data_IF_166928447393
#
_entry.id   IF_166928447393
#
_cell.length_a   1.000
_cell.length_b   1.000
_cell.length_c   1.000
_cell.angle_alpha   90.00
_cell.angle_beta   90.00
_cell.angle_gamma   90.00
#
_symmetry.space_group_name_H-M   'P 1'
#
loop_
_entity.id
_entity.type
_entity.pdbx_description
1 polymer ?
#
# COMPACT_ATOMS: atom_id res chain seq x y z
N UNK A 1 2.56 -0.08 -17.20
CA UNK A 1 2.01 0.54 -15.76
C UNK A 1 2.56 0.11 -14.62
N UNK A 2 2.73 0.85 -13.51
CA UNK A 2 3.25 0.94 -12.53
C UNK A 2 2.42 0.36 -11.25
N UNK A 3 2.74 -0.11 -10.01
CA UNK A 3 1.64 -0.51 -9.23
C UNK A 3 2.43 -0.48 -7.84
N UNK A 4 2.44 0.20 -6.88
CA UNK A 4 3.03 0.72 -5.84
C UNK A 4 1.46 -0.34 -4.76
N UNK A 5 2.58 -0.97 -3.93
CA UNK A 5 2.46 -1.52 -2.91
C UNK A 5 2.77 -1.08 -1.44
N UNK A 6 2.12 -0.42 -0.84
CA UNK A 6 2.80 0.58 0.20
C UNK A 6 2.02 0.42 1.44
N UNK A 7 3.31 -0.43 2.41
CA UNK A 7 2.73 -0.59 3.99
C UNK A 7 2.85 0.45 4.60
N UNK A 8 1.90 0.83 5.79
CA UNK A 8 1.56 1.82 6.87
C UNK A 8 1.79 1.26 8.44
N UNK A 9 2.75 1.81 8.57
CA UNK A 9 2.49 1.11 10.18
C UNK A 9 4.25 1.02 11.17
N UNK A 10 4.26 0.87 11.88
CA UNK A 10 5.53 0.54 12.77
C UNK A 10 5.79 -0.50 12.95
N UNK A 11 6.64 -1.00 12.84
CA UNK A 11 7.50 -2.30 12.76
C UNK A 11 7.98 -2.51 14.49
N UNK A 12 8.13 -1.44 15.13
CA UNK A 12 9.17 -1.77 16.58
C UNK A 12 7.59 -1.68 17.59
N UNK A 13 6.19 -1.40 17.33
CA UNK A 13 4.97 -1.35 18.08
C UNK A 13 3.97 -2.54 17.38
N UNK A 14 3.78 -3.65 17.93
CA UNK A 14 3.42 -5.19 18.01
C UNK A 14 2.87 -5.16 16.36
N UNK A 15 1.31 -4.68 17.04
CA UNK A 15 0.07 -5.36 15.53
C UNK A 15 0.12 -4.04 14.48
N UNK A 16 0.39 -2.70 14.81
CA UNK A 16 0.98 -1.94 13.69
C UNK A 16 2.50 -2.35 12.86
N UNK A 17 3.00 -3.09 13.18
CA UNK A 17 3.62 -3.27 12.16
C UNK A 17 3.54 -4.53 11.06
N UNK A 18 2.10 -5.00 10.97
CA UNK A 18 1.74 -6.28 10.61
C UNK A 18 1.78 -5.31 8.91
N UNK A 19 1.31 -4.10 8.69
CA UNK A 19 1.54 -3.90 6.99
C UNK A 19 2.85 -3.96 6.52
N UNK A 20 4.02 -3.60 7.42
CA UNK A 20 5.31 -3.20 7.00
C UNK A 20 5.65 -4.95 6.86
N UNK A 21 5.25 -5.74 7.74
CA UNK A 21 5.09 -7.59 7.39
C UNK A 21 5.04 -7.98 6.31
N UNK A 22 3.88 -7.64 5.97
CA UNK A 22 3.09 -8.30 4.55
C UNK A 22 3.41 -7.41 3.22
N UNK A 23 4.33 -6.55 3.61
CA UNK A 23 4.61 -5.29 2.39
C UNK A 23 6.19 -6.24 1.63
N UNK A 24 6.97 -7.01 3.03
CA UNK A 24 8.39 -7.35 2.90
C UNK A 24 7.79 -8.75 2.53
N UNK A 25 6.88 -9.53 2.77
CA UNK A 25 6.50 -10.86 2.29
C UNK A 25 6.31 -10.40 1.00
N UNK A 26 5.57 -10.29 0.56
CA UNK A 26 4.78 -9.73 -0.69
C UNK A 26 6.46 -9.69 -1.83
N UNK A 27 6.56 -8.92 -1.56
CA UNK A 27 8.18 -8.43 -2.04
C UNK A 27 9.12 -10.00 -2.60
N UNK A 28 8.97 -10.77 -1.19
CA UNK A 28 9.53 -11.59 -1.80
C UNK A 28 8.87 -13.06 -2.40
N UNK A 29 7.39 -12.66 -2.53
CA UNK A 29 7.05 -14.05 -3.33
C UNK A 29 6.21 -13.51 -4.88
N UNK A 30 6.15 -11.85 -4.91
CA UNK A 30 5.93 -11.56 -6.27
C UNK A 30 7.43 -10.44 -7.13
N UNK A 31 7.85 -10.97 -8.19
CA UNK A 31 9.73 -10.87 -8.32
C UNK A 31 8.70 -9.72 -9.80
N UNK A 32 8.00 -9.26 -9.56
CA UNK A 32 7.47 -8.08 -10.73
C UNK A 32 7.81 -6.81 -10.82
N UNK A 33 8.29 -6.55 -12.11
CA UNK A 33 9.65 -5.30 -12.05
C UNK A 33 8.53 -3.95 -12.02
N UNK A 34 7.46 -4.39 -12.34
CA UNK A 34 6.09 -3.37 -12.33
C UNK A 34 5.53 -2.98 -10.95
N UNK A 35 5.91 -3.98 -9.77
CA UNK A 35 5.34 -3.81 -8.44
C UNK A 35 6.46 -3.12 -7.28
N UNK A 36 6.18 -2.08 -6.81
CA UNK A 36 6.82 -1.71 -5.87
C UNK A 36 6.23 -1.31 -5.02
N UNK A 37 7.19 -2.05 -3.98
CA UNK A 37 6.84 -2.32 -2.84
C UNK A 37 7.53 -0.97 -1.72
N UNK A 38 7.01 -0.36 -0.79
CA UNK A 38 7.18 0.46 0.14
C UNK A 38 6.44 0.47 0.98
N UNK A 39 7.64 1.20 2.26
CA UNK A 39 7.59 0.97 3.52
C UNK A 39 6.99 2.69 4.15
N UNK A 40 6.45 3.01 4.79
CA UNK A 40 5.47 3.94 5.57
C UNK A 40 5.64 3.99 7.27
N UNK A 41 6.31 5.05 7.81
CA UNK A 41 6.18 5.07 9.53
C UNK A 41 4.94 5.66 9.95
N UNK A 42 4.24 6.48 8.64
CA UNK A 42 3.81 7.76 8.64
C UNK A 42 2.33 7.72 7.89
N UNK A 43 1.32 8.10 8.23
CA UNK A 43 0.10 8.44 7.27
C UNK A 43 0.11 9.80 6.91
N UNK A 44 -1.12 10.10 5.88
CA UNK A 44 -1.68 11.74 6.18
C UNK A 44 -1.07 11.89 4.79
N UNK A 45 -0.52 13.06 4.91
CA UNK A 45 0.12 13.74 3.39
C UNK A 45 0.91 13.13 3.04
N UNK A 46 2.19 12.52 3.65
CA UNK A 46 3.46 12.11 3.06
C UNK A 46 3.03 10.73 2.25
N UNK A 47 1.65 9.97 2.12
CA UNK A 47 1.37 9.10 1.32
C UNK A 47 1.17 9.44 -0.20
N UNK A 48 1.28 11.01 -0.95
CA UNK A 48 0.65 11.40 -1.80
C UNK A 48 2.72 11.67 -2.97
N UNK A 49 3.49 11.96 -1.82
CA UNK A 49 4.68 11.71 -2.21
C UNK A 49 4.92 10.51 -2.75
N UNK A 50 4.60 9.06 -2.37
CA UNK A 50 4.80 7.67 -2.21
C UNK A 50 4.21 7.29 -3.47
N UNK A 51 2.78 7.90 -3.44
CA UNK A 51 2.01 7.59 -4.21
C UNK A 51 1.77 7.88 -5.83
N UNK A 52 2.76 8.87 -6.33
CA UNK A 52 2.78 10.01 -6.84
C UNK A 52 3.33 9.29 -8.46
N UNK A 53 2.83 9.05 -9.51
CA UNK A 53 3.38 8.68 -10.59
C UNK A 53 3.23 7.01 -10.90
N UNK A 54 2.00 6.43 -10.11
CA UNK A 54 1.85 5.17 -10.07
C UNK A 54 0.43 4.82 -10.88
N UNK A 55 -0.06 4.14 -11.89
CA UNK A 55 -1.16 3.77 -12.30
C UNK A 55 -2.24 3.24 -11.15
N UNK A 56 -1.77 2.76 -10.15
CA UNK A 56 -2.68 1.79 -9.54
C UNK A 56 -1.74 1.70 -7.95
N UNK A 57 -2.39 1.62 -6.96
CA UNK A 57 -1.85 1.25 -5.51
C UNK A 57 -2.53 0.55 -4.38
N UNK A 58 -1.66 -0.38 -3.78
CA UNK A 58 -2.49 -1.03 -3.14
C UNK A 58 -1.79 -0.51 -1.35
N UNK A 59 -2.72 -0.44 -0.68
CA UNK A 59 -2.16 0.51 0.60
C UNK A 59 -2.44 -0.77 1.80
N UNK A 60 -1.89 -1.00 2.20
CA UNK A 60 -2.18 -2.13 3.71
C UNK A 60 -1.74 -1.30 5.12
N UNK A 61 -2.58 -1.60 5.52
CA UNK A 61 -2.78 -0.76 7.52
C UNK A 61 -3.44 -1.47 8.14
N UNK A 62 -2.68 -1.28 9.25
CA UNK A 62 -3.30 -1.50 10.74
C UNK A 62 -4.92 -1.40 11.17
N UNK A 63 -5.65 -1.72 11.34
CA UNK A 63 -6.79 -1.46 11.97
C UNK A 63 -7.45 -1.86 13.44
N UNK A 64 -7.59 -0.94 14.45
CA UNK A 64 -8.15 -1.03 15.47
C UNK A 64 -9.49 -1.02 15.72
N UNK A 65 -10.28 -1.27 15.13
CA UNK A 65 -11.74 -0.72 15.30
C UNK A 65 -12.53 -1.51 16.29
N UNK A 66 -11.75 -2.68 16.77
CA UNK A 66 -12.59 -3.38 17.69
C UNK A 66 -13.89 -4.01 17.05
N UNK A 67 -14.74 -3.82 15.83
CA UNK A 67 -15.43 -4.38 14.97
C UNK A 67 -15.45 -6.10 14.88
N UNK A 68 -14.52 -6.48 14.92
CA UNK A 68 -13.57 -8.15 13.81
C UNK A 68 -13.14 -7.99 15.16
N UNK A 69 -12.80 -9.41 14.55
CA UNK A 69 -12.01 -10.50 15.25
C UNK A 69 -10.50 -10.00 14.87
N UNK A 70 -9.58 -10.05 15.53
CA UNK A 70 -7.78 -9.79 15.48
C UNK A 70 -7.51 -10.64 13.83
N UNK A 71 -6.58 -9.98 12.80
CA UNK A 71 -6.34 -11.09 11.97
C UNK A 71 -7.26 -10.85 10.81
N UNK A 72 -8.67 -10.55 11.10
CA UNK A 72 -9.32 -10.18 10.16
C UNK A 72 -9.15 -9.06 8.62
N UNK A 73 -8.69 -9.66 7.60
CA UNK A 73 -8.71 -8.75 6.34
C UNK A 73 -9.68 -8.75 5.99
N UNK A 74 -9.65 -7.01 5.73
CA UNK A 74 -10.97 -6.34 5.05
C UNK A 74 -9.74 -5.74 3.96
N UNK A 75 -10.80 -5.54 2.95
CA UNK A 75 -10.56 -5.07 1.17
C UNK A 75 -11.39 -3.91 0.89
N UNK A 76 -11.67 -3.05 0.42
CA UNK A 76 -12.13 -1.51 -0.20
C UNK A 76 -11.40 -1.22 -1.23
N UNK A 77 -11.77 -0.87 -1.83
CA UNK A 77 -11.86 0.45 -3.01
C UNK A 77 -11.63 2.08 -3.14
N UNK A 78 -11.29 2.80 -3.62
CA UNK A 78 -11.00 4.22 -3.86
C UNK A 78 -10.95 3.92 -5.03
N UNK A 79 -11.67 4.99 -6.03
CA UNK A 79 -11.52 5.56 -7.34
C UNK A 79 -11.51 6.70 -7.76
N UNK A 80 -11.06 7.42 -8.49
CA UNK A 80 -11.03 8.88 -8.79
C UNK A 80 -12.34 9.25 -9.54
N UNK A 81 -13.15 10.38 -9.55
CA UNK A 81 -12.59 11.54 -8.28
C UNK A 81 -12.60 11.21 -6.82
N UNK A 82 -11.27 11.64 -6.19
CA UNK A 82 -11.66 11.16 -4.84
C UNK A 82 -12.41 11.81 -3.89
N UNK A 83 -13.33 11.45 -2.60
CA UNK A 83 -14.03 12.53 -1.82
C UNK A 83 -14.92 12.10 -2.00
N UNK A 84 -15.78 11.16 -2.90
CA UNK A 84 -17.14 11.02 -3.33
C UNK A 84 -17.68 10.15 -2.39
N UNK A 85 -16.96 9.35 -1.63
CA UNK A 85 -17.51 7.96 -1.34
C UNK A 85 -17.33 8.04 0.52
N UNK A 86 -18.62 7.71 0.69
CA UNK A 86 -19.13 7.47 2.62
C UNK A 86 -17.94 6.58 3.01
N UNK A 87 -17.04 6.75 3.85
CA UNK A 87 -15.99 6.01 4.37
C UNK A 87 -16.28 4.89 5.73
N UNK A 88 -16.22 3.97 5.54
CA UNK A 88 -16.52 2.47 6.04
C UNK A 88 -15.23 2.79 7.51
N UNK A 89 -14.27 3.04 7.75
CA UNK A 89 -13.65 3.28 8.94
C UNK A 89 -12.97 4.79 8.54
N UNK A 90 -12.00 4.85 9.76
CA UNK A 90 -11.59 6.31 10.19
C UNK A 90 -10.33 6.68 9.29
N UNK A 91 -9.35 5.68 9.15
CA UNK A 91 -7.98 5.91 8.35
C UNK A 91 -8.62 5.48 6.48
N UNK A 92 -9.47 5.04 6.46
CA UNK A 92 -10.01 5.13 4.84
C UNK A 92 -10.46 6.47 4.21
N UNK A 93 -11.30 7.24 5.70
CA UNK A 93 -11.90 8.72 5.93
C UNK A 93 -10.12 9.51 5.30
N UNK A 94 -9.43 9.22 6.23
CA UNK A 94 -8.17 10.21 6.05
C UNK A 94 -7.54 9.52 4.65
N UNK A 95 -7.57 8.45 3.98
CA UNK A 95 -6.57 8.44 3.21
C UNK A 95 -7.46 8.97 2.08
N UNK A 96 -8.81 9.39 1.93
CA UNK A 96 -9.56 9.34 0.65
C UNK A 96 -9.96 10.80 0.59
N UNK A 97 -9.63 11.52 1.54
CA UNK A 97 -9.37 13.05 1.93
C UNK A 97 -7.98 13.56 1.33
N UNK A 98 -7.23 12.78 1.55
CA UNK A 98 -5.68 13.10 1.33
C UNK A 98 -5.57 12.78 -0.31
N UNK A 99 -6.06 11.95 -0.78
CA UNK A 99 -6.35 11.63 -1.69
C UNK A 99 -6.62 12.56 -3.18
N UNK A 100 -8.10 13.32 -2.08
CA UNK A 100 -9.08 14.58 -3.04
C UNK A 100 -8.12 15.30 -2.68
N UNK A 101 -7.45 15.88 -1.92
CA UNK A 101 -6.41 16.97 -1.78
C UNK A 101 -5.69 17.22 -2.43
N UNK A 102 -4.45 16.04 -2.79
CA UNK A 102 -3.61 15.88 -3.89
C UNK A 102 -3.95 15.81 -5.24
N UNK A 103 -5.38 15.62 -5.95
CA UNK A 103 -6.13 15.64 -6.64
C UNK A 103 -6.76 16.69 -6.95
N UNK A 104 -6.38 17.51 -6.35
CA UNK A 104 -6.73 19.15 -6.32
C UNK A 104 -5.51 20.32 -6.66
N UNK A 105 -3.74 19.69 -6.22
CA UNK A 105 -2.78 19.98 -6.38
C UNK A 105 -2.08 19.92 -7.55
N UNK A 106 -3.02 18.60 -9.09
CA UNK A 106 -2.40 18.32 -10.27
C UNK A 106 -1.09 17.35 -9.95
N UNK A 107 -1.54 16.52 -9.14
CA UNK A 107 -0.24 15.20 -8.31
C UNK A 107 -1.01 14.27 -9.39
N UNK A 108 -0.30 13.25 -10.12
CA UNK A 108 -0.48 12.30 -10.91
C UNK A 108 -0.72 11.40 -9.84
N UNK A 109 -1.92 11.05 -9.39
CA UNK A 109 -1.97 9.73 -8.51
C UNK A 109 -2.87 8.67 -9.05
N UNK A 110 -2.60 7.57 -8.32
CA UNK A 110 -3.33 6.33 -8.89
C UNK A 110 -5.00 6.51 -9.28
N UNK A 111 -5.42 6.03 -10.32
CA UNK A 111 -7.13 5.96 -10.55
C UNK A 111 -7.69 5.40 -9.50
N UNK A 112 -6.70 4.87 -9.15
CA UNK A 112 -7.43 3.33 -8.00
C UNK A 112 -6.78 2.92 -6.71
N UNK A 113 -7.07 3.36 -5.81
CA UNK A 113 -6.44 2.48 -4.91
C UNK A 113 -7.06 1.07 -3.91
N UNK A 114 -6.52 0.59 -4.04
CA UNK A 114 -7.27 -0.67 -3.07
C UNK A 114 -6.69 -0.76 -1.75
N UNK A 115 -7.65 -0.82 -0.23
CA UNK A 115 -7.23 -0.70 0.33
C UNK A 115 -7.39 -1.66 1.03
N UNK A 116 -6.18 -2.56 2.12
CA UNK A 116 -6.24 -3.53 2.93
C UNK A 116 -5.99 -3.54 4.40
N UNK A 117 -7.10 -3.38 5.21
CA UNK A 117 -6.54 -3.03 6.57
C UNK A 117 -6.96 -4.91 7.45
N UNK A 118 -5.82 -4.66 8.42
CA UNK A 118 -5.89 -6.06 9.21
C UNK A 118 -6.47 -5.83 10.22
N UNK A 119 -7.10 -6.46 11.00
CA UNK A 119 -7.34 -5.73 12.54
C UNK A 119 -6.29 -6.25 13.37
N UNK A 120 -5.94 -5.24 14.54
CA UNK A 120 -5.50 -5.76 15.21
C UNK A 120 -5.59 -5.46 16.65
N UNK A 121 -5.12 -5.65 17.88
CA UNK A 121 -5.24 -5.50 19.24
C UNK A 121 -4.68 -4.91 19.69
N UNK A 122 -3.49 -5.26 19.50
CA UNK A 122 -2.10 -4.30 20.22
C UNK A 122 -1.55 -3.46 19.52
N UNK A 123 -1.85 -2.22 19.43
CA UNK A 123 -0.88 -1.33 18.56
C UNK A 123 0.04 0.36 19.43
N UNK A 124 0.24 -0.44 21.16
CA UNK A 124 0.81 0.68 21.73
C UNK A 124 2.25 -0.57 22.51
N UNK A 125 2.08 -1.47 22.14
CA UNK A 125 3.24 -2.23 22.98
C UNK A 125 4.48 -2.16 21.93
N UNK A 126 5.60 -1.41 22.24
CA UNK A 126 6.82 -1.30 21.93
C UNK A 126 7.47 -2.78 21.72
N UNK A 127 8.15 -3.41 21.05
CA UNK A 127 9.08 -4.63 20.36
C UNK A 127 8.81 -5.83 20.46
N UNK A 128 7.34 -6.26 20.97
CA UNK A 128 6.70 -7.40 20.75
C UNK A 128 6.60 -7.59 19.39
N UNK A 129 6.63 -7.52 18.34
CA UNK A 129 5.88 -7.96 17.15
C UNK A 129 4.92 -8.39 16.97
N UNK A 130 4.57 -8.52 15.94
CA UNK A 130 2.56 -8.81 15.95
C UNK A 130 2.36 -9.54 17.28
N UNK A 131 0.71 -10.00 17.55
CA UNK A 131 0.45 -10.58 18.20
C UNK A 131 -0.09 -12.09 17.21
N UNK A 132 0.03 -13.11 17.72
CA UNK A 132 -0.17 -14.21 16.57
C UNK A 132 -1.25 -14.31 16.36
N UNK A 133 -2.27 -13.89 16.36
CA UNK A 133 -3.68 -14.19 15.32
C UNK A 133 -3.02 -12.98 14.40
N UNK A 134 -2.72 -11.68 14.58
CA UNK A 134 -2.33 -10.64 13.29
C UNK A 134 -1.27 -11.59 12.88
N UNK A 135 -0.27 -12.77 13.17
CA UNK A 135 0.46 -12.64 12.66
C UNK A 135 0.58 -13.76 11.24
N UNK A 136 -0.34 -14.56 11.84
CA UNK A 136 -1.35 -15.93 11.22
C UNK A 136 -1.91 -15.30 10.29
N UNK A 137 -2.36 -13.96 10.04
CA UNK A 137 -3.08 -13.25 9.01
C UNK A 137 -2.23 -12.83 7.97
N UNK A 138 -0.60 -12.58 7.88
CA UNK A 138 0.25 -11.90 7.15
C UNK A 138 0.21 -12.82 5.51
N UNK A 139 0.26 -14.22 6.03
CA UNK A 139 0.47 -15.16 4.79
C UNK A 139 -0.90 -15.00 3.96
N UNK A 140 -2.15 -15.00 4.55
CA UNK A 140 -3.15 -14.80 4.02
C UNK A 140 -3.44 -13.47 2.90
N UNK A 141 -3.23 -11.96 3.75
CA UNK A 141 -3.23 -10.92 2.94
C UNK A 141 -2.21 -11.04 1.88
N UNK A 142 -0.96 -11.51 1.96
CA UNK A 142 -0.11 -11.98 1.24
C UNK A 142 -0.37 -12.64 -0.65
N UNK A 143 -1.43 -13.60 0.17
CA UNK A 143 -2.11 -14.27 -0.77
C UNK A 143 -3.17 -13.05 -1.58
N UNK A 144 -4.37 -12.79 -0.92
CA UNK A 144 -5.35 -12.17 -1.70
C UNK A 144 -4.29 -10.70 -2.60
N UNK A 145 -3.40 -10.07 -1.27
CA UNK A 145 -2.94 -9.05 -2.56
C UNK A 145 -2.17 -9.38 -3.84
N UNK A 146 -1.24 -10.74 -3.70
CA UNK A 146 -0.77 -10.93 -4.96
C UNK A 146 -1.73 -11.88 -5.75
N UNK A 147 -3.37 -12.33 -5.88
CA UNK A 147 -3.84 -12.76 -6.60
C UNK A 147 -4.55 -11.55 -7.28
N UNK A 148 -4.85 -10.47 -5.75
CA UNK A 148 -5.43 -9.50 -6.80
C UNK A 148 -3.93 -7.80 -8.02
N UNK A 149 -3.06 -8.03 -7.68
CA UNK A 149 -1.78 -7.27 -8.44
C UNK A 149 -2.11 -8.26 -9.52
N UNK A 150 -1.79 -9.82 -9.43
CA UNK A 150 -1.60 -10.09 -10.72
C UNK A 150 -2.81 -10.19 -11.73
N UNK A 151 -4.21 -9.91 -11.51
CA UNK A 151 -5.78 -9.99 -12.07
C UNK A 151 -5.41 -8.52 -12.67
N UNK A 152 -4.91 -7.07 -12.15
CA UNK A 152 -4.87 -6.02 -12.90
C UNK A 152 -3.66 -5.49 -13.57
N UNK A 153 -2.24 -6.77 -13.17
CA UNK A 153 -1.16 -6.37 -14.49
C UNK A 153 -1.68 -7.14 -15.99
N UNK A 154 -1.47 -6.58 -16.83
CA UNK A 154 -1.54 -7.15 -18.21
C UNK A 154 -0.56 -8.02 -18.37
N UNK A 155 -0.58 -9.44 -18.69
CA UNK A 155 -0.14 -10.57 -19.44
C UNK A 155 1.19 -10.25 -20.10
N UNK A 156 2.45 -10.46 -19.20
CA UNK A 156 3.56 -9.68 -20.07
C UNK A 156 4.11 -10.03 -21.51
N UNK A 157 3.26 -11.17 -21.74
CA UNK A 157 3.07 -11.43 -23.12
C UNK A 157 2.69 -10.36 -24.35
N UNK A 158 2.17 -9.53 -23.93
CA UNK A 158 1.46 -8.16 -24.71
C UNK A 158 2.25 -7.36 -24.28
N UNK A 159 3.01 -7.04 -25.17
CA UNK A 159 3.85 -5.71 -24.91
C UNK A 159 4.14 -5.59 -26.81
N UNK A 160 3.35 -4.51 -27.60
CA UNK A 160 3.31 -4.23 -28.65
C UNK A 160 4.63 -3.46 -28.54
N UNK A 161 5.74 -3.94 -29.30
CA UNK A 161 6.94 -3.08 -29.56
C UNK A 161 6.89 -1.73 -30.05
N UNK A 162 5.96 -0.64 -29.68
CA UNK A 162 5.97 0.84 -30.26
C UNK A 162 7.49 1.39 -29.42
N UNK A 163 8.63 1.74 -30.24
CA UNK A 163 9.30 2.70 -29.85
C UNK A 163 9.12 3.94 -29.48
N UNK A 164 9.61 4.93 -28.44
CA UNK A 164 9.67 5.85 -28.83
C UNK A 164 10.23 6.58 -27.12
N UNK A 165 11.43 7.01 -27.10
CA UNK A 165 12.48 7.57 -26.54
C UNK A 165 11.77 8.31 -24.91
N UNK A 166 12.32 7.27 -24.13
CA UNK A 166 11.76 7.74 -22.54
C UNK A 166 13.02 8.60 -22.51
N UNK A 167 12.95 9.85 -22.32
CA UNK A 167 13.73 10.64 -21.67
C UNK A 167 13.98 10.68 -19.61
N UNK A 168 14.99 10.46 -18.99
CA UNK A 168 15.33 10.26 -17.93
C UNK A 168 14.52 11.06 -17.26
N UNK A 169 14.07 11.10 -16.00
CA UNK A 169 13.50 11.93 -14.89
C UNK A 169 14.50 12.67 -14.51
N UNK A 170 14.27 13.47 -14.16
CA UNK A 170 15.71 14.63 -13.22
C UNK A 170 15.42 14.11 -11.68
N UNK A 171 16.01 13.81 -10.67
CA UNK A 171 15.98 13.61 -9.24
C UNK A 171 15.74 14.61 -8.77
N UNK A 172 14.35 13.99 -7.83
CA UNK A 172 14.08 14.68 -6.95
C UNK A 172 14.65 15.06 -5.71
N UNK A 173 14.84 16.04 -4.44
CA UNK A 173 15.43 15.30 -3.55
C UNK A 173 14.77 14.59 -2.04
N UNK A 174 15.47 13.58 -2.27
CA UNK A 174 15.87 12.60 -1.61
C UNK A 174 15.94 12.77 0.20
N UNK A 175 14.72 12.87 0.68
CA UNK A 175 14.06 12.40 2.14
C UNK A 175 13.81 11.17 1.97
N UNK A 176 15.07 10.63 3.10
CA UNK A 176 15.15 8.85 2.97
C UNK A 176 14.08 8.43 3.63
N UNK A 177 13.62 7.82 2.05
CA UNK A 177 12.92 6.46 1.61
C UNK A 177 13.68 5.41 1.38
N UNK A 178 13.77 4.20 2.00
CA UNK A 178 14.70 3.18 2.06
C UNK A 178 14.39 2.47 0.83
N UNK A 179 14.68 2.67 -0.39
CA UNK A 179 14.45 1.38 -1.24
C UNK A 179 15.17 0.19 -1.44
N UNK A 180 14.48 -0.80 -0.99
CA UNK A 180 15.62 -2.19 -0.49
C UNK A 180 15.48 -2.39 -2.44
N UNK A 181 16.75 -2.28 -2.70
CA UNK A 181 17.51 -3.31 -3.98
C UNK A 181 17.70 -4.80 -3.24
N UNK A 182 17.43 -5.49 -4.37
CA UNK A 182 17.53 -6.60 -4.12
C UNK A 182 19.13 -7.20 -4.89
N UNK A 183 19.84 -7.87 -4.12
CA UNK A 183 21.24 -8.48 -4.54
C UNK A 183 20.71 -9.87 -4.62
#
# INVERSE_FOLDING_TARGET
>A
MKVAVLGIGNEMVADDGVAIHTVRLLQSVVPDTRVYCLESERGGMDILDQLEGFERAFVIDASCSGLHPAGTINRFALRAPFGQTSPTSLHTVSLNAVLALGSTTGLRLPEEVFIYTIEATDIETFGAGCTERVQRAIPEAVSRLKADILSILPDASCIPCQGEGIRPFPPGPCTSTRVLKQR
#
